data_IF_923816135116
#
_entry.id   IF_923816135116
#
_cell.length_a   1.000
_cell.length_b   1.000
_cell.length_c   1.000
_cell.angle_alpha   90.00
_cell.angle_beta   90.00
_cell.angle_gamma   90.00
#
_symmetry.space_group_name_H-M   'P 1'
#
loop_
_entity.id
_entity.type
_entity.pdbx_description
1 polymer ?
#
# COMPACT_ATOMS: atom_id res chain seq x y z
N UNK A 1 -30.15 45.75 3.67
CA UNK A 1 -29.98 45.45 4.83
C UNK A 1 -28.74 44.16 5.04
N UNK A 2 -27.92 45.06 5.03
CA UNK A 2 -26.55 44.34 4.88
C UNK A 2 -26.24 43.59 6.48
N UNK A 3 -25.61 42.25 6.25
CA UNK A 3 -25.84 41.23 7.24
C UNK A 3 -23.63 41.35 7.04
N UNK A 4 -23.12 42.04 8.27
CA UNK A 4 -21.81 41.87 8.92
C UNK A 4 -21.89 40.55 9.40
N UNK A 5 -21.29 40.07 8.42
CA UNK A 5 -20.18 39.25 9.38
C UNK A 5 -19.51 39.27 10.32
N UNK A 6 -19.18 39.38 11.15
CA UNK A 6 -17.96 38.99 12.54
C UNK A 6 -17.36 38.33 12.54
N UNK A 7 -16.77 38.23 11.35
CA UNK A 7 -15.33 37.29 11.28
C UNK A 7 -14.14 37.62 11.51
N UNK A 8 -13.93 38.99 12.54
CA UNK A 8 -12.77 38.91 13.60
C UNK A 8 -12.90 38.66 14.84
N UNK A 9 -14.03 38.38 15.10
CA UNK A 9 -14.20 37.97 16.41
C UNK A 9 -13.11 36.61 16.85
N UNK A 10 -13.47 35.76 16.18
CA UNK A 10 -12.68 34.41 15.71
C UNK A 10 -11.72 33.89 15.31
N UNK A 11 -10.97 35.25 14.79
CA UNK A 11 -9.89 35.21 14.09
C UNK A 11 -8.25 34.33 15.00
N UNK A 12 -8.24 34.65 16.34
CA UNK A 12 -7.42 34.33 17.06
C UNK A 12 -7.43 32.94 17.39
N UNK A 13 -9.00 32.91 17.76
CA UNK A 13 -9.23 31.32 17.79
C UNK A 13 -8.96 30.14 16.97
N UNK A 14 -9.64 30.74 15.62
CA UNK A 14 -9.27 30.12 14.53
C UNK A 14 -7.73 29.93 14.34
N UNK A 15 -6.61 30.39 14.45
CA UNK A 15 -5.50 30.69 14.29
C UNK A 15 -4.63 29.80 14.98
N UNK A 16 -5.17 29.55 16.21
CA UNK A 16 -4.81 28.87 17.46
C UNK A 16 -5.12 26.89 17.00
N UNK A 17 -6.45 27.19 16.51
CA UNK A 17 -6.77 25.71 16.39
C UNK A 17 -6.03 25.11 15.06
N UNK A 18 -6.18 25.64 14.09
CA UNK A 18 -5.43 25.50 13.12
C UNK A 18 -3.76 25.33 13.24
N UNK A 19 -3.05 25.89 13.65
CA UNK A 19 -1.57 25.78 14.84
C UNK A 19 -1.84 24.48 15.08
N UNK A 20 -2.89 24.57 16.35
CA UNK A 20 -2.80 22.74 16.99
C UNK A 20 -2.57 21.64 15.89
N UNK A 21 -4.06 21.73 15.14
CA UNK A 21 -4.07 20.83 14.01
C UNK A 21 -2.83 20.85 13.09
N UNK A 22 -1.74 21.36 12.87
CA UNK A 22 -0.87 21.77 11.94
C UNK A 22 -0.06 20.81 12.75
N UNK A 23 0.30 21.03 13.90
CA UNK A 23 1.38 20.32 14.81
C UNK A 23 0.89 18.70 15.23
N UNK A 24 -0.35 18.93 15.50
CA UNK A 24 -0.77 16.94 15.36
C UNK A 24 -0.63 16.70 13.97
N UNK A 25 -0.61 16.83 12.78
CA UNK A 25 -0.22 16.12 11.72
C UNK A 25 0.94 16.27 11.27
N UNK A 26 1.95 16.64 11.22
CA UNK A 26 3.38 16.95 11.60
C UNK A 26 3.66 15.56 12.65
N UNK A 27 3.54 15.50 13.81
CA UNK A 27 3.64 14.28 14.99
C UNK A 27 2.98 12.97 14.14
N UNK A 28 1.84 13.35 13.88
CA UNK A 28 1.23 12.04 13.20
C UNK A 28 1.62 11.38 11.95
N UNK A 29 2.36 12.36 11.24
CA UNK A 29 3.04 11.64 9.99
C UNK A 29 4.74 11.12 10.33
N UNK A 30 5.23 11.83 11.26
CA UNK A 30 6.40 11.64 12.00
C UNK A 30 6.28 9.97 12.87
N UNK A 31 5.35 9.88 13.36
CA UNK A 31 5.18 8.54 14.26
C UNK A 31 4.39 7.57 13.87
N UNK A 32 3.09 7.65 12.64
CA UNK A 32 3.09 7.00 11.96
C UNK A 32 3.75 6.89 10.96
N UNK A 33 4.10 6.86 10.08
CA UNK A 33 5.20 7.33 8.76
C UNK A 33 3.74 7.55 7.77
N UNK A 34 4.05 7.40 6.28
CA UNK A 34 3.42 7.22 5.47
C UNK A 34 3.46 5.53 4.71
N UNK A 35 2.33 5.34 4.84
CA UNK A 35 2.07 3.82 3.97
C UNK A 35 1.97 4.01 2.68
N UNK A 36 3.14 3.81 1.94
CA UNK A 36 4.19 3.75 0.60
C UNK A 36 3.61 2.60 0.06
N UNK A 37 2.68 2.55 -1.15
CA UNK A 37 2.93 1.14 -2.13
C UNK A 37 4.19 0.80 -2.66
N UNK A 38 4.26 -0.45 -3.12
CA UNK A 38 5.17 -0.93 -3.74
C UNK A 38 5.95 -0.14 -4.86
N UNK A 39 5.53 0.58 -5.31
CA UNK A 39 6.07 1.34 -6.06
C UNK A 39 7.33 2.41 -5.61
N UNK A 40 7.21 2.67 -4.30
CA UNK A 40 7.72 3.94 -3.70
C UNK A 40 8.67 2.83 -2.41
N UNK A 41 8.19 1.38 -1.79
CA UNK A 41 9.07 0.73 -0.64
C UNK A 41 10.12 -0.54 -1.91
N UNK A 42 9.58 -0.72 -3.22
CA UNK A 42 10.09 -1.62 -3.60
C UNK A 42 8.68 -2.74 -2.80
N UNK A 43 9.28 -3.96 -3.94
CA UNK A 43 8.08 -5.38 -3.47
C UNK A 43 7.67 -5.74 -4.61
N UNK A 44 6.32 -6.82 -4.25
CA UNK A 44 6.09 -7.42 -5.24
C UNK A 44 4.44 -7.53 -5.01
N UNK A 45 3.75 -7.32 -5.95
CA UNK A 45 2.19 -7.10 -5.93
C UNK A 45 1.95 -7.99 -7.06
N UNK A 46 0.85 -9.06 -6.41
CA UNK A 46 0.32 -9.93 -7.17
C UNK A 46 -1.25 -9.64 -6.87
N UNK A 47 -2.16 -9.76 -8.03
CA UNK A 47 -3.46 -9.65 -8.20
C UNK A 47 -3.99 -11.13 -8.24
N UNK A 48 -4.26 -11.79 -7.08
CA UNK A 48 -5.22 -12.76 -7.55
C UNK A 48 -6.53 -13.40 -7.28
N UNK A 49 -7.56 -13.98 -8.45
CA UNK A 49 -8.50 -14.24 -8.48
C UNK A 49 -8.76 -15.78 -8.11
N UNK A 50 -9.76 -15.82 -7.19
CA UNK A 50 -9.75 -17.19 -6.53
C UNK A 50 -12.15 -17.84 -7.53
N UNK A 51 -11.58 -18.59 -8.18
CA UNK A 51 -12.94 -19.09 -8.53
C UNK A 51 -13.94 -19.41 -8.11
N UNK A 52 -13.28 -19.91 -6.50
CA UNK A 52 -13.62 -20.33 -5.31
C UNK A 52 -14.13 -19.22 -4.28
N UNK A 53 -15.78 -18.87 -4.50
CA UNK A 53 -16.18 -17.94 -3.76
C UNK A 53 -16.24 -18.49 -2.02
N UNK A 54 -15.67 -19.33 -1.77
CA UNK A 54 -15.75 -19.61 -0.50
C UNK A 54 -14.33 -19.29 0.64
N UNK A 55 -13.27 -18.72 -0.12
CA UNK A 55 -12.11 -18.56 0.41
C UNK A 55 -12.66 -17.29 1.25
N UNK A 56 -11.86 -16.93 2.00
CA UNK A 56 -11.83 -15.25 3.02
C UNK A 56 -10.43 -15.16 3.21
N UNK A 57 -10.08 -13.75 3.24
CA UNK A 57 -8.64 -12.39 3.32
C UNK A 57 -7.76 -13.21 4.42
N UNK A 58 -8.39 -14.49 5.55
CA UNK A 58 -7.81 -14.87 6.29
C UNK A 58 -6.90 -16.02 5.79
N UNK A 59 -7.84 -17.10 4.61
CA UNK A 59 -7.49 -18.33 4.06
C UNK A 59 -6.43 -17.78 3.10
N UNK A 60 -6.26 -16.63 2.54
CA UNK A 60 -5.75 -16.25 1.58
C UNK A 60 -4.09 -16.06 1.96
N UNK A 61 -4.74 -15.20 2.91
CA UNK A 61 -3.27 -14.94 4.08
C UNK A 61 -2.59 -16.22 4.55
N UNK A 62 -3.48 -17.23 5.57
CA UNK A 62 -3.03 -18.04 5.81
C UNK A 62 -1.89 -19.05 4.57
N UNK A 63 -2.57 -19.12 3.27
CA UNK A 63 -1.08 -20.28 1.98
C UNK A 63 -0.19 -19.03 2.05
N UNK A 64 -0.34 -17.94 2.22
CA UNK A 64 1.06 -16.89 1.80
C UNK A 64 2.21 -16.86 2.77
N UNK A 65 1.70 -16.82 4.10
CA UNK A 65 2.26 -16.85 5.31
C UNK A 65 3.13 -18.45 5.53
N UNK A 66 2.76 -19.81 4.93
CA UNK A 66 3.31 -20.35 4.65
C UNK A 66 4.78 -20.54 4.25
N UNK A 67 4.72 -19.33 3.31
CA UNK A 67 5.76 -18.84 2.61
C UNK A 67 6.39 -18.87 3.02
N UNK A 68 6.85 -18.03 4.51
CA UNK A 68 7.49 -17.16 4.70
C UNK A 68 8.03 -15.99 4.22
N UNK A 69 7.43 -14.99 3.86
CA UNK A 69 7.24 -14.21 2.79
C UNK A 69 7.27 -12.27 3.80
N UNK A 70 8.01 -11.72 3.78
CA UNK A 70 8.29 -10.30 4.67
C UNK A 70 7.59 -9.30 4.01
N UNK A 71 6.88 -8.80 5.20
CA UNK A 71 5.60 -7.93 5.29
C UNK A 71 4.64 -8.16 4.48
N UNK A 72 4.17 -9.25 4.60
CA UNK A 72 3.17 -9.50 3.61
C UNK A 72 1.64 -8.84 4.42
N UNK A 73 1.17 -8.69 2.98
CA UNK A 73 -0.13 -7.52 3.02
C UNK A 73 -1.11 -8.24 2.28
N UNK A 74 -2.57 -9.14 2.77
CA UNK A 74 -3.41 -9.90 1.72
C UNK A 74 -4.65 -8.62 1.93
N UNK A 75 -5.41 -8.34 0.95
CA UNK A 75 -6.96 -7.13 1.07
C UNK A 75 -7.68 -7.59 -0.14
N UNK A 76 -8.49 -7.76 0.08
CA UNK A 76 -9.86 -8.18 -1.27
C UNK A 76 -10.09 -6.61 -2.32
N UNK A 77 -9.69 -6.66 -3.40
CA UNK A 77 -9.63 -5.58 -4.51
C UNK A 77 -10.99 -5.51 -4.92
N UNK A 78 -11.90 -4.99 -5.66
CA UNK A 78 -12.68 -4.89 -5.95
C UNK A 78 -14.18 -6.39 -5.71
N UNK A 79 -13.84 -6.98 -6.99
CA UNK A 79 -15.14 -8.35 -6.68
C UNK A 79 -14.49 -8.96 -5.56
N UNK A 80 -15.88 -9.87 -4.53
CA UNK A 80 -15.54 -10.49 -3.85
C UNK A 80 -14.16 -11.70 -4.13
N UNK A 81 -14.38 -11.96 -5.12
CA UNK A 81 -13.07 -13.31 -5.36
C UNK A 81 -11.68 -12.45 -5.38
N UNK A 82 -11.52 -11.30 -5.91
CA UNK A 82 -9.92 -10.49 -6.20
C UNK A 82 -8.94 -10.31 -4.59
N UNK A 83 -8.03 -10.32 -4.59
CA UNK A 83 -7.35 -10.02 -3.62
C UNK A 83 -5.98 -9.69 -4.51
N UNK A 84 -5.64 -8.74 -3.73
CA UNK A 84 -4.30 -8.09 -3.55
C UNK A 84 -3.45 -8.24 -2.35
N UNK A 85 -2.53 -9.09 -2.89
CA UNK A 85 -1.33 -9.49 -2.24
C UNK A 85 0.13 -9.05 -2.62
N UNK A 86 0.22 -7.80 -1.18
CA UNK A 86 1.73 -7.23 -1.14
C UNK A 86 3.11 -7.82 -0.41
N UNK A 87 4.16 -8.15 -0.41
CA UNK A 87 5.11 -8.56 0.18
C UNK A 87 6.34 -8.21 -0.52
N UNK A 88 7.29 -7.98 0.70
CA UNK A 88 8.97 -7.40 0.23
C UNK A 88 9.54 -8.37 -0.26
N UNK A 89 10.34 -8.45 -0.83
CA UNK A 89 11.37 -9.48 -1.44
C UNK A 89 12.35 -8.96 -1.98
N UNK A 90 13.71 -9.36 -1.56
CA UNK A 90 14.86 -8.98 -1.75
C UNK A 90 15.50 -9.22 -3.04
N UNK A 91 15.22 -10.30 -3.27
CA UNK A 91 15.50 -11.39 -4.56
C UNK A 91 14.96 -11.97 -5.62
N UNK A 92 14.97 -10.80 -6.51
CA UNK A 92 14.64 -10.58 -7.59
C UNK A 92 14.85 -11.33 -8.49
N UNK A 93 15.72 -11.84 -8.66
CA UNK A 93 16.79 -11.90 -9.72
C UNK A 93 17.18 -13.73 -10.31
N UNK A 94 15.54 -14.47 -9.91
CA UNK A 94 15.15 -15.51 -10.10
C UNK A 94 14.34 -15.21 -10.73
N UNK A 95 14.51 -15.80 -12.21
CA UNK A 95 13.29 -15.46 -13.45
C UNK A 95 11.79 -16.82 -13.04
N UNK A 96 12.22 -17.50 -12.54
CA UNK A 96 11.26 -19.25 -11.65
C UNK A 96 10.63 -18.68 -10.73
N UNK A 97 11.08 -17.43 -10.08
CA UNK A 97 10.70 -17.18 -8.81
C UNK A 97 8.41 -17.48 -8.66
N UNK A 98 8.12 -16.82 -9.64
CA UNK A 98 6.68 -16.86 -9.76
C UNK A 98 6.11 -18.22 -9.93
N UNK A 99 6.89 -19.00 -10.75
CA UNK A 99 6.33 -20.61 -11.05
C UNK A 99 6.69 -21.42 -9.79
N UNK A 100 7.50 -21.04 -8.98
CA UNK A 100 8.08 -21.54 -7.77
C UNK A 100 7.06 -21.25 -6.55
N UNK A 101 6.68 -19.91 -6.60
CA UNK A 101 5.80 -19.63 -5.80
C UNK A 101 4.21 -19.96 -6.00
N UNK A 102 3.89 -20.25 -7.46
CA UNK A 102 2.71 -21.05 -7.93
C UNK A 102 2.39 -22.31 -7.40
N UNK A 103 3.67 -23.10 -7.55
CA UNK A 103 3.64 -24.84 -7.58
C UNK A 103 3.38 -24.71 -5.54
N UNK A 104 4.32 -23.93 -5.03
CA UNK A 104 4.17 -24.11 -3.47
C UNK A 104 2.08 -23.51 -2.73
N UNK A 105 1.79 -22.85 -3.59
CA UNK A 105 0.39 -22.34 -3.75
C UNK A 105 -0.73 -23.07 -3.59
N UNK A 106 -0.23 -23.94 -5.04
CA UNK A 106 -0.96 -25.11 -5.47
C UNK A 106 -1.46 -26.26 -4.57
N UNK A 107 -0.03 -26.48 -3.07
CA UNK A 107 -0.32 -27.36 -1.86
C UNK A 107 -1.87 -26.79 -1.07
N UNK A 108 -2.17 -25.52 -1.44
CA UNK A 108 -2.76 -24.94 0.18
C UNK A 108 -4.03 -24.03 -0.58
N UNK A 109 -3.88 -24.11 -2.28
CA UNK A 109 -4.89 -23.23 -2.57
C UNK A 109 -5.40 -23.86 -3.92
N UNK A 110 -6.82 -24.28 -4.13
CA UNK A 110 -7.25 -24.65 -5.79
C UNK A 110 -7.98 -23.69 -6.25
N UNK A 111 -7.86 -23.76 -7.55
CA UNK A 111 -8.77 -23.01 -8.25
C UNK A 111 -9.00 -21.02 -8.37
N UNK A 112 -7.58 -21.02 -8.21
CA UNK A 112 -6.90 -19.79 -8.36
C UNK A 112 -6.24 -19.11 -9.92
N UNK A 113 -6.28 -18.28 -10.26
CA UNK A 113 -5.18 -17.67 -11.19
C UNK A 113 -4.45 -15.99 -10.62
N UNK A 114 -3.35 -16.11 -11.32
CA UNK A 114 -2.49 -14.93 -10.88
C UNK A 114 -3.19 -13.79 -12.69
N UNK A 115 -3.77 -12.75 -11.97
CA UNK A 115 -3.96 -11.77 -12.92
C UNK A 115 -3.15 -10.74 -13.52
N UNK A 116 -2.39 -10.03 -12.39
CA UNK A 116 -1.34 -9.06 -12.52
C UNK A 116 -0.47 -9.76 -11.35
N UNK A 117 1.28 -9.26 -11.89
CA UNK A 117 1.67 -9.78 -11.09
C UNK A 117 3.08 -8.48 -11.28
N UNK A 118 3.11 -7.90 -10.53
CA UNK A 118 3.69 -6.36 -10.47
C UNK A 118 5.47 -7.11 -9.68
N UNK A 119 6.38 -6.32 -10.05
CA UNK A 119 7.54 -6.26 -9.43
C UNK A 119 8.65 -4.93 -9.25
N UNK A 120 8.76 -4.09 -8.51
CA UNK A 120 9.52 -2.94 -8.49
C UNK A 120 10.99 -3.14 -7.54
N UNK A 121 12.16 -2.82 -8.01
CA UNK A 121 13.37 -3.09 -7.46
C UNK A 121 13.27 -2.09 -6.32
N UNK A 122 14.05 -1.94 -5.62
CA UNK A 122 14.07 -0.99 -3.84
C UNK A 122 14.91 0.11 -4.94
N UNK A 123 16.12 -0.17 -5.88
CA UNK A 123 16.73 0.78 -6.04
C UNK A 123 15.58 1.45 -7.08
N UNK A 124 14.88 1.39 -7.85
CA UNK A 124 13.73 1.51 -8.46
C UNK A 124 12.45 2.76 -8.11
N UNK A 125 12.68 1.70 -6.72
CA UNK A 125 11.43 2.79 -5.76
C UNK A 125 12.14 3.94 -5.29
N UNK A 126 13.46 3.63 -4.83
CA UNK A 126 14.41 5.19 -4.13
C UNK A 126 14.06 5.83 -5.01
N UNK A 127 14.42 6.07 -5.83
CA UNK A 127 14.76 6.97 -7.81
C UNK A 127 13.32 7.50 -7.58
N UNK A 128 12.15 6.50 -7.79
CA UNK A 128 10.61 7.62 -8.10
C UNK A 128 10.42 8.63 -6.85
N UNK A 129 10.88 7.50 -5.66
CA UNK A 129 10.32 9.07 -4.54
C UNK A 129 11.54 9.92 -4.26
N UNK A 130 12.51 9.76 -4.51
CA UNK A 130 13.42 10.77 -4.59
C UNK A 130 13.02 11.96 -5.91
N UNK A 131 12.99 11.19 -7.06
CA UNK A 131 12.17 11.94 -8.25
C UNK A 131 10.56 12.69 -7.82
N UNK A 132 10.05 12.02 -7.50
CA UNK A 132 8.80 12.69 -7.12
C UNK A 132 8.77 13.58 -6.16
N UNK A 133 9.30 13.74 -4.78
CA UNK A 133 10.08 14.62 -3.77
C UNK A 133 10.87 16.05 -4.66
N UNK A 134 11.65 15.70 -5.37
CA UNK A 134 11.87 16.82 -5.85
C UNK A 134 11.06 17.45 -6.86
N UNK A 135 10.34 16.96 -8.19
CA UNK A 135 9.35 17.53 -8.51
C UNK A 135 8.17 18.13 -7.86
N UNK A 136 8.17 17.91 -6.67
CA UNK A 136 6.80 18.54 -5.70
C UNK A 136 7.76 19.49 -5.26
N UNK A 137 8.47 20.21 -5.18
CA UNK A 137 9.30 21.14 -4.21
C UNK A 137 9.69 22.08 -5.56
N UNK A 138 10.07 21.59 -6.56
CA UNK A 138 10.79 22.56 -7.58
C UNK A 138 8.88 23.08 -8.59
N UNK A 139 7.89 22.80 -7.98
CA UNK A 139 6.48 22.71 -8.44
C UNK A 139 5.96 23.62 -7.74
N UNK A 140 6.11 24.32 -6.41
CA UNK A 140 5.77 24.96 -5.17
C UNK A 140 6.72 26.51 -5.54
#
# INVERSE_FOLDING_TARGET
>A
MTIKYFFNKYYNLSNVISLILFIISIFSLIFKGLNYGVDFKGGTLIELRSDNTNYKTEDIRGAFNKLNLDDLSVKKFGAESDYVIKFKRSDLNEPDFIKNLKNDLDNYLEDYSFRRVENVGPKVSAELLQDGVTLSLIHI
#
